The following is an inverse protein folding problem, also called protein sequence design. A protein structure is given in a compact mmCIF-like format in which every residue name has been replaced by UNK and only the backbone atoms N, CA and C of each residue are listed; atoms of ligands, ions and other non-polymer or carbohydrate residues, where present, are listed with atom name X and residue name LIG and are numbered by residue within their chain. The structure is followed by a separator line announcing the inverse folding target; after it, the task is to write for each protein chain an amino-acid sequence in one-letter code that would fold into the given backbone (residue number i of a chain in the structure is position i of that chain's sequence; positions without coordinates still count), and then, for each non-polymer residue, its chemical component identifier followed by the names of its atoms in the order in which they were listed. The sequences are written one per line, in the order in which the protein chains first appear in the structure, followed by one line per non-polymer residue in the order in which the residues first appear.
data_IF_765102324913
#
_entry.id   IF_765102324913
#
_cell.length_a   1.000
_cell.length_b   1.000
_cell.length_c   1.000
_cell.angle_alpha   90.00
_cell.angle_beta   90.00
_cell.angle_gamma   90.00
#
_symmetry.space_group_name_H-M   'P 1'
#
loop_
_entity.id
_entity.type
_entity.pdbx_description
1 polymer ?
#
# COMPACT_ATOMS: atom_id res chain seq x y z
N UNK A 1 -2.07 27.69 -22.99
CA UNK A 1 -1.60 26.51 -24.44
C UNK A 1 -3.09 26.09 -24.26
N UNK A 2 -4.83 26.69 -24.50
CA UNK A 2 -5.86 25.47 -24.91
C UNK A 2 -5.43 23.96 -25.36
N UNK A 3 -5.54 23.76 -23.96
CA UNK A 3 -5.40 21.70 -24.50
C UNK A 3 -6.80 21.36 -25.78
N UNK A 4 -6.99 21.41 -26.26
CA UNK A 4 -7.96 21.03 -27.75
C UNK A 4 -8.13 19.23 -27.39
N UNK A 5 -8.86 19.57 -26.68
CA UNK A 5 -9.40 18.00 -26.09
C UNK A 5 -10.15 17.50 -27.39
N UNK A 6 -9.66 16.16 -27.98
CA UNK A 6 -10.02 15.86 -28.90
C UNK A 6 -10.92 14.13 -28.60
N UNK A 7 -12.09 14.66 -29.05
CA UNK A 7 -13.33 13.44 -29.06
C UNK A 7 -13.34 12.62 -29.73
N UNK A 8 -12.94 11.08 -30.12
CA UNK A 8 -13.35 9.92 -30.56
C UNK A 8 -14.30 8.86 -30.06
N UNK A 9 -15.13 8.52 -31.07
CA UNK A 9 -15.89 7.04 -30.51
C UNK A 9 -15.00 5.71 -31.06
N UNK A 10 -15.29 5.15 -30.28
CA UNK A 10 -14.75 3.87 -30.51
C UNK A 10 -15.94 2.91 -30.03
N UNK A 11 -16.52 2.12 -30.86
CA UNK A 11 -16.96 0.74 -30.48
C UNK A 11 -16.41 0.09 -29.87
N UNK A 12 -16.97 -0.73 -28.94
CA UNK A 12 -16.56 -1.96 -28.06
C UNK A 12 -17.84 -3.22 -28.16
N UNK A 13 -17.24 -4.22 -27.95
CA UNK A 13 -18.31 -5.36 -27.88
C UNK A 13 -18.24 -6.12 -26.17
N UNK A 14 -17.01 -5.44 -25.61
CA UNK A 14 -16.35 -5.65 -24.14
C UNK A 14 -15.92 -4.06 -23.59
N UNK A 15 -15.40 -4.11 -22.19
CA UNK A 15 -14.73 -3.28 -21.65
C UNK A 15 -14.34 -3.59 -20.02
N UNK A 16 -12.89 -3.67 -19.81
CA UNK A 16 -11.94 -4.16 -18.87
C UNK A 16 -11.82 -3.00 -17.98
N UNK A 17 -12.13 -2.55 -16.66
CA UNK A 17 -11.87 -1.96 -15.82
C UNK A 17 -10.25 -2.08 -15.48
N UNK A 18 -9.04 -1.52 -15.58
CA UNK A 18 -7.52 -2.15 -14.60
C UNK A 18 -6.72 -1.09 -14.37
N UNK A 19 -7.63 0.10 -13.86
CA UNK A 19 -7.48 1.50 -13.26
C UNK A 19 -6.52 1.18 -12.32
N UNK A 20 -6.41 0.62 -11.17
CA UNK A 20 -5.49 0.58 -10.56
C UNK A 20 -5.86 0.58 -9.07
N UNK A 21 -5.12 1.70 -8.07
CA UNK A 21 -5.29 2.21 -6.65
C UNK A 21 -4.63 3.37 -7.16
N UNK A 22 -4.93 4.09 -5.68
CA UNK A 22 -3.93 4.93 -5.62
C UNK A 22 -3.46 5.04 -4.12
N UNK A 23 -2.09 5.16 -3.62
CA UNK A 23 -1.51 5.19 -2.31
C UNK A 23 -2.24 6.12 -1.39
N UNK A 24 -2.36 5.35 0.02
CA UNK A 24 -3.08 6.13 1.07
C UNK A 24 -2.01 7.62 1.11
N UNK A 25 -2.36 8.55 1.19
CA UNK A 25 -1.78 10.02 1.70
C UNK A 25 -1.33 10.22 3.19
N UNK A 26 -0.55 10.03 3.62
CA UNK A 26 -0.26 10.34 5.50
C UNK A 26 -0.29 11.45 5.93
N UNK A 27 -0.74 12.73 4.74
CA UNK A 27 -0.67 13.63 5.70
C UNK A 27 -2.42 14.26 6.11
N UNK A 28 -2.72 13.20 5.77
CA UNK A 28 -4.34 13.16 6.28
C UNK A 28 -3.82 12.80 8.14
N UNK A 29 -2.94 11.52 8.13
CA UNK A 29 -2.68 11.31 9.74
C UNK A 29 -1.55 12.65 10.26
N UNK A 30 -2.42 13.10 11.18
CA UNK A 30 -1.26 14.40 11.56
C UNK A 30 0.10 13.78 12.59
N UNK A 31 -0.35 12.65 12.95
CA UNK A 31 0.22 12.29 14.09
C UNK A 31 1.73 11.37 13.85
N UNK A 32 1.71 11.15 12.52
CA UNK A 32 2.41 10.78 12.11
C UNK A 32 3.70 11.67 11.15
N UNK A 33 3.38 13.42 11.39
CA UNK A 33 4.04 14.27 10.93
C UNK A 33 4.91 14.68 9.36
N UNK A 34 3.97 13.49 8.91
CA UNK A 34 4.72 13.68 7.18
C UNK A 34 4.70 15.14 6.64
N UNK A 35 5.05 15.81 5.88
CA UNK A 35 5.63 16.84 5.17
C UNK A 35 5.64 17.79 6.38
N UNK A 36 5.86 17.59 7.57
CA UNK A 36 6.65 18.49 8.46
C UNK A 36 7.79 18.28 8.57
N UNK A 37 8.62 17.21 8.38
CA UNK A 37 10.05 16.54 8.13
C UNK A 37 10.68 15.72 6.79
N UNK A 38 11.18 16.30 6.29
CA UNK A 38 12.06 15.53 5.12
C UNK A 38 12.35 14.29 5.06
N UNK A 39 12.65 14.12 6.36
CA UNK A 39 13.12 12.58 6.37
C UNK A 39 12.01 11.40 7.07
N UNK A 40 10.94 12.22 6.70
CA UNK A 40 9.59 10.96 6.76
C UNK A 40 9.11 10.94 5.33
N UNK A 41 9.15 9.66 4.61
CA UNK A 41 8.65 9.25 3.63
C UNK A 41 8.00 8.34 2.99
N UNK A 42 7.40 8.23 2.13
CA UNK A 42 6.29 7.04 2.25
C UNK A 42 6.98 6.03 1.89
N UNK A 43 6.44 4.70 1.56
CA UNK A 43 6.92 3.17 1.43
C UNK A 43 7.07 3.41 -0.65
N UNK A 44 6.38 3.93 -1.26
CA UNK A 44 5.94 4.33 -2.71
C UNK A 44 7.39 5.63 -3.14
N UNK A 45 7.80 6.88 -2.24
CA UNK A 45 9.13 7.51 -2.47
C UNK A 45 10.26 6.65 -1.94
N UNK A 46 10.24 5.78 -1.42
CA UNK A 46 11.64 4.95 -0.51
C UNK A 46 11.89 4.18 -1.88
N UNK A 47 10.15 3.57 -2.84
CA UNK A 47 10.55 2.56 -4.22
C UNK A 47 11.16 3.89 -5.46
N UNK A 48 10.87 4.76 -5.39
CA UNK A 48 10.95 5.68 -6.47
C UNK A 48 12.95 5.92 -6.50
N UNK A 49 13.26 6.47 -4.88
CA UNK A 49 14.43 6.48 -5.06
C UNK A 49 15.39 5.09 -5.13
N UNK A 50 14.62 4.01 -4.94
CA UNK A 50 15.46 2.65 -5.14
C UNK A 50 15.99 2.77 -6.64
N UNK A 51 14.52 2.81 -7.31
CA UNK A 51 14.44 3.11 -8.62
C UNK A 51 15.33 3.74 -9.45
N UNK A 52 15.77 4.88 -8.98
CA UNK A 52 16.28 5.95 -9.65
C UNK A 52 17.95 5.64 -8.99
N UNK A 53 18.52 6.29 -7.82
CA UNK A 53 19.76 5.49 -7.71
C UNK A 53 19.87 4.23 -7.24
N UNK A 54 19.19 3.49 -7.02
CA UNK A 54 19.68 1.95 -6.23
C UNK A 54 20.20 2.12 -4.64
N UNK A 55 19.61 2.96 -4.00
CA UNK A 55 20.45 3.33 -2.29
C UNK A 55 18.90 4.26 -1.89
N UNK A 56 18.84 3.96 -0.32
CA UNK A 56 18.14 4.75 0.18
C UNK A 56 18.95 6.05 1.33
N UNK A 57 18.85 7.23 1.15
CA UNK A 57 19.46 8.17 1.86
C UNK A 57 18.28 9.22 1.98
N UNK A 58 18.79 9.75 2.69
CA UNK A 58 17.95 10.98 3.64
C UNK A 58 17.60 12.01 2.89
N UNK A 59 16.45 12.15 2.79
CA UNK A 59 16.09 13.28 1.55
C UNK A 59 16.87 14.70 2.06
N UNK A 60 17.11 15.07 3.49
CA UNK A 60 17.28 16.18 4.06
C UNK A 60 18.54 16.88 3.56
N UNK A 61 19.50 15.47 3.29
CA UNK A 61 21.17 15.50 3.16
C UNK A 61 21.83 15.19 2.28
N UNK A 62 20.82 13.84 1.79
CA UNK A 62 21.40 12.70 0.60
C UNK A 62 22.55 11.83 1.56
N UNK A 63 22.50 11.98 2.84
CA UNK A 63 23.24 10.92 3.42
C UNK A 63 22.68 9.43 3.55
N UNK A 64 23.18 8.29 4.14
CA UNK A 64 22.74 7.04 4.42
C UNK A 64 22.41 7.12 5.68
N UNK A 65 20.85 6.92 6.15
CA UNK A 65 20.73 6.87 7.77
C UNK A 65 20.86 5.69 8.35
N UNK A 66 21.90 5.38 9.56
CA UNK A 66 22.32 4.63 10.34
C UNK A 66 21.09 4.39 10.76
N UNK A 67 19.94 4.63 11.48
CA UNK A 67 19.14 4.06 12.17
C UNK A 67 18.02 4.32 11.42
N UNK A 68 17.10 3.55 10.81
CA UNK A 68 15.61 3.68 10.24
C UNK A 68 14.18 3.06 10.62
N UNK A 69 13.32 3.54 10.60
CA UNK A 69 12.08 3.12 11.46
C UNK A 69 11.15 2.62 10.06
N UNK A 70 10.08 1.49 9.92
CA UNK A 70 9.40 1.26 8.81
C UNK A 70 8.39 0.85 9.89
N UNK A 71 7.20 1.84 9.32
CA UNK A 71 5.92 1.83 10.29
C UNK A 71 4.68 1.27 9.42
N UNK A 72 4.43 0.34 9.86
CA UNK A 72 3.28 -0.91 9.40
C UNK A 72 1.75 -0.13 9.15
N UNK A 73 0.86 -0.69 8.56
CA UNK A 73 -0.17 0.09 8.40
C UNK A 73 -0.77 0.83 8.38
N UNK A 74 -0.14 1.89 7.90
CA UNK A 74 -0.17 3.37 7.62
C UNK A 74 -1.69 3.35 6.55
N UNK A 75 -3.01 3.82 7.34
CA UNK A 75 -3.80 3.84 6.75
C UNK A 75 -4.32 2.67 6.34
N UNK A 76 -4.30 1.57 7.35
CA UNK A 76 -5.14 0.25 7.03
C UNK A 76 -5.06 -0.08 8.48
N UNK A 77 -6.29 -0.95 8.83
CA UNK A 77 -6.25 -1.82 9.77
C UNK A 77 -6.22 -1.17 11.07
N UNK A 78 -7.51 0.40 10.83
CA UNK A 78 -7.94 0.84 12.43
C UNK A 78 -9.65 0.46 12.94
N UNK A 79 -9.02 0.11 14.35
CA UNK A 79 -10.71 -0.23 14.60
C UNK A 79 -11.37 0.97 14.44
N UNK A 80 -12.59 0.37 14.46
CA UNK A 80 -13.21 1.48 14.57
C UNK A 80 -13.74 2.71 15.45
N UNK A 81 -13.30 2.71 16.79
CA UNK A 81 -13.12 3.40 17.81
C UNK A 81 -11.46 4.09 17.53
N UNK A 82 -11.07 4.35 16.77
CA UNK A 82 -9.88 4.87 16.71
C UNK A 82 -9.87 5.52 14.69
N UNK A 83 -10.93 4.99 14.09
CA UNK A 83 -10.77 5.34 12.04
C UNK A 83 -11.26 6.62 12.55
N UNK A 84 -10.21 7.36 11.80
CA UNK A 84 -10.73 8.64 11.09
C UNK A 84 -11.25 8.36 9.85
N UNK A 85 -11.81 9.34 9.17
CA UNK A 85 -13.01 9.15 7.70
C UNK A 85 -11.70 8.91 6.57
N UNK A 86 -10.37 9.16 7.05
CA UNK A 86 -9.42 8.48 5.88
C UNK A 86 -8.71 7.25 6.12
N UNK A 87 -9.10 6.26 7.51
CA UNK A 87 -8.75 5.25 7.49
C UNK A 87 -9.42 4.37 7.21
N UNK A 88 -9.21 2.96 7.26
CA UNK A 88 -9.51 1.67 6.92
C UNK A 88 -9.54 0.57 7.84
N UNK A 89 -10.46 -0.37 8.12
CA UNK A 89 -9.97 -1.87 8.91
C UNK A 89 -9.12 -2.91 7.96
N UNK A 90 -9.82 -2.88 6.62
CA UNK A 90 -9.15 -3.79 5.96
C UNK A 90 -7.44 -3.58 5.46
N UNK A 91 -6.58 -4.78 5.53
CA UNK A 91 -5.22 -4.90 5.44
C UNK A 91 -5.12 -4.40 3.93
N UNK A 92 -4.02 -3.99 3.80
CA UNK A 92 -3.40 -3.61 2.20
C UNK A 92 -2.86 -4.61 1.93
N UNK A 93 -2.94 -5.63 2.17
CA UNK A 93 -1.68 -6.84 1.63
C UNK A 93 -0.18 -7.04 1.13
N UNK A 94 0.35 -5.92 0.91
CA UNK A 94 1.69 -5.57 0.48
C UNK A 94 2.24 -5.56 1.20
N UNK A 95 2.29 -4.31 1.91
CA UNK A 95 2.56 -3.37 3.05
C UNK A 95 3.51 -3.88 3.72
N UNK A 96 3.58 -5.29 4.21
CA UNK A 96 4.62 -5.73 5.31
C UNK A 96 5.58 -6.62 3.96
N UNK A 97 4.88 -6.88 3.00
CA UNK A 97 5.79 -7.50 1.90
C UNK A 97 7.39 -6.64 1.68
N UNK A 98 6.51 -5.08 1.18
CA UNK A 98 7.63 -4.02 0.48
C UNK A 98 8.37 -3.94 1.15
N UNK A 99 7.74 -3.68 2.63
CA UNK A 99 8.77 -3.47 3.58
C UNK A 99 9.89 -3.71 4.06
N UNK A 100 9.77 -5.13 4.25
CA UNK A 100 10.62 -6.66 4.56
C UNK A 100 11.80 -6.39 3.51
N UNK A 101 11.42 -6.02 2.05
CA UNK A 101 11.85 -6.38 0.97
C UNK A 101 13.14 -5.32 1.17
N UNK A 102 12.22 -4.19 1.25
CA UNK A 102 13.36 -2.80 1.62
C UNK A 102 14.16 -2.78 2.65
N UNK A 103 13.80 -2.96 3.90
CA UNK A 103 14.57 -3.43 4.86
C UNK A 103 15.91 -3.88 4.61
N UNK A 104 15.77 -5.30 4.17
CA UNK A 104 16.36 -6.45 4.01
C UNK A 104 17.67 -5.73 2.61
N UNK A 105 17.29 -4.93 1.89
CA UNK A 105 17.68 -4.08 0.78
C UNK A 105 19.00 -3.30 1.33
N UNK A 106 18.98 -2.53 2.61
CA UNK A 106 19.21 -1.29 3.38
C UNK A 106 20.05 -2.58 4.45
N UNK A 107 20.35 -3.58 4.92
CA UNK A 107 20.98 -4.27 6.19
C UNK A 107 21.97 -4.93 4.90
N UNK A 108 22.13 -5.41 3.80
CA UNK A 108 22.87 -6.00 2.63
C UNK A 108 23.46 -5.38 2.01
N UNK A 109 23.11 -3.72 1.71
CA UNK A 109 23.73 -2.55 1.07
C UNK A 109 24.78 -2.11 2.68
N UNK A 110 24.39 -2.05 3.83
CA UNK A 110 24.94 -1.52 4.58
C UNK A 110 24.57 -2.16 6.00
N UNK A 111 25.21 -3.30 6.34
CA UNK A 111 25.11 -4.22 7.68
C UNK A 111 25.19 -3.17 9.13
N UNK A 112 25.64 -2.32 8.64
CA UNK A 112 25.93 -1.53 10.10
C UNK A 112 24.32 -0.73 10.18
N UNK A 113 23.67 -0.58 9.25
CA UNK A 113 22.32 0.92 9.77
C UNK A 113 21.34 -0.51 10.51
N UNK A 114 20.79 0.12 11.86
CA UNK A 114 19.66 -0.44 11.90
C UNK A 114 18.36 -0.06 11.88
N UNK A 115 17.91 -0.93 11.35
CA UNK A 115 16.56 -0.96 10.81
C UNK A 115 15.34 -1.65 11.83
N UNK A 116 14.46 -0.99 11.89
CA UNK A 116 13.58 -1.37 12.85
C UNK A 116 12.12 -1.50 12.10
N UNK A 117 11.45 -2.19 12.35
CA UNK A 117 9.59 -2.64 11.91
C UNK A 117 8.62 -2.82 12.77
N UNK A 118 8.14 -1.51 13.09
CA UNK A 118 6.55 -1.63 14.20
C UNK A 118 5.70 -2.13 13.06
N UNK A 119 5.33 -3.16 13.53
CA UNK A 119 4.32 -3.75 13.12
C UNK A 119 3.00 -4.31 14.50
N UNK A 120 1.86 -4.55 13.85
CA UNK A 120 0.96 -5.23 14.77
C UNK A 120 0.89 -6.86 14.24
N UNK A 121 0.80 -7.03 12.71
CA UNK A 121 0.99 -8.70 12.30
C UNK A 121 2.10 -8.96 11.18
N UNK A 122 2.66 -9.24 10.70
CA UNK A 122 2.87 -9.62 9.76
C UNK A 122 2.58 -10.29 8.52
N UNK A 123 1.78 -9.56 7.99
CA UNK A 123 1.33 -11.05 6.79
C UNK A 123 1.87 -11.58 5.87
N UNK A 124 1.98 -12.81 5.27
CA UNK A 124 2.61 -13.68 4.54
C UNK A 124 2.42 -13.38 3.39
N UNK A 125 3.16 -13.02 2.11
CA UNK A 125 3.12 -13.50 0.75
C UNK A 125 3.79 -13.88 0.24
N UNK A 126 3.27 -14.40 -1.10
CA UNK A 126 3.90 -16.10 -1.41
C UNK A 126 4.19 -17.17 -0.67
N UNK A 127 4.68 -18.22 -1.85
CA UNK A 127 5.49 -19.61 -1.42
C UNK A 127 6.67 -19.98 -0.55
N UNK A 128 7.54 -18.24 -0.66
CA UNK A 128 8.84 -18.15 -0.23
C UNK A 128 8.91 -17.35 1.09
N UNK A 129 7.80 -16.96 1.61
CA UNK A 129 7.63 -16.03 2.64
C UNK A 129 8.76 -16.63 3.99
N UNK A 130 8.68 -17.91 4.38
CA UNK A 130 8.69 -17.98 5.70
C UNK A 130 10.18 -18.25 5.66
N UNK A 131 10.86 -18.43 4.47
CA UNK A 131 12.68 -18.64 4.44
C UNK A 131 12.93 -17.03 4.44
N UNK A 132 12.53 -16.02 3.64
CA UNK A 132 12.72 -14.80 3.48
C UNK A 132 12.41 -14.47 4.95
N UNK A 133 11.56 -14.01 5.89
CA UNK A 133 10.99 -13.66 7.15
C UNK A 133 12.11 -14.58 7.81
N UNK A 134 12.30 -15.62 7.87
CA UNK A 134 13.64 -16.16 8.90
C UNK A 134 15.07 -15.27 8.57
N UNK A 135 15.38 -14.60 7.30
CA UNK A 135 16.67 -14.14 6.75
C UNK A 135 16.52 -12.70 7.57
N UNK A 136 15.31 -11.95 7.54
CA UNK A 136 14.91 -10.63 7.83
C UNK A 136 15.25 -10.80 9.38
N UNK A 137 14.43 -11.22 10.18
CA UNK A 137 14.41 -11.74 11.80
C UNK A 137 16.07 -11.52 12.50
N UNK A 138 17.08 -11.84 11.89
CA UNK A 138 18.42 -12.37 12.12
C UNK A 138 18.73 -11.01 11.93
N UNK A 139 18.44 -9.82 11.03
CA UNK A 139 19.01 -8.84 10.89
C UNK A 139 18.49 -7.64 11.12
N UNK A 140 17.09 -7.79 10.72
CA UNK A 140 16.25 -6.22 11.53
C UNK A 140 15.57 -6.43 12.65
N UNK A 141 14.98 -5.36 13.35
CA UNK A 141 14.77 -5.59 15.27
C UNK A 141 13.21 -5.06 14.56
N UNK A 142 12.81 -5.98 15.25
CA UNK A 142 10.72 -6.00 15.08
C UNK A 142 10.36 -5.59 16.45
N UNK A 143 9.49 -4.63 16.01
CA UNK A 143 8.69 -3.75 17.64
C UNK A 143 7.20 -4.35 16.84
N UNK A 144 6.36 -5.27 18.20
CA UNK A 144 5.08 -5.70 17.61
C UNK A 144 4.36 -4.65 18.68
N UNK A 145 4.30 -2.88 18.09
CA UNK A 145 3.54 -2.18 18.34
C UNK A 145 2.94 -1.13 17.27
N UNK A 146 1.63 -0.42 17.35
CA UNK A 146 1.27 0.69 16.10
C UNK A 146 1.85 2.02 17.15
N UNK A 147 3.30 2.31 16.73
CA UNK A 147 3.57 3.85 16.90
C UNK A 147 2.05 4.93 16.60
N UNK A 148 2.29 5.80 17.92
CA UNK A 148 0.83 6.41 17.60
C UNK A 148 1.15 8.34 17.79
N UNK A 149 2.98 8.76 17.78
CA UNK A 149 3.73 9.71 17.24
C UNK A 149 4.44 9.66 17.15
N UNK A 150 4.66 10.72 15.80
CA UNK A 150 5.70 10.66 15.38
C UNK A 150 6.46 12.52 15.54
N UNK A 151 7.28 12.75 16.28
CA UNK A 151 7.98 13.97 16.34
C UNK A 151 9.46 14.54 15.93
N UNK A 152 9.85 15.36 15.45
CA UNK A 152 11.14 15.99 15.16
C UNK A 152 11.64 16.41 16.55
N UNK A 153 12.95 15.90 16.83
CA UNK A 153 13.87 16.97 17.97
C UNK A 153 14.20 18.46 17.03
N UNK A 154 14.98 18.81 17.97
CA UNK A 154 15.64 20.06 17.81
C UNK A 154 16.78 20.04 16.57
N UNK A 155 17.32 18.83 16.98
CA UNK A 155 18.66 17.99 15.89
C UNK A 155 18.37 17.34 14.71
N UNK A 156 17.04 17.47 14.45
CA UNK A 156 16.54 17.04 13.38
C UNK A 156 15.94 15.36 13.33
N UNK A 157 16.46 14.91 14.12
CA UNK A 157 16.17 13.25 14.67
C UNK A 157 14.51 13.32 14.66
N UNK A 158 13.88 11.69 14.63
CA UNK A 158 12.88 11.33 14.70
C UNK A 158 12.51 10.31 15.83
N UNK A 159 11.77 11.31 16.97
CA UNK A 159 11.27 10.55 17.81
C UNK A 159 9.87 9.80 17.74
N UNK A 160 9.62 8.53 17.35
CA UNK A 160 8.78 7.41 17.28
C UNK A 160 8.29 7.01 18.78
N UNK A 161 7.01 7.05 18.70
CA UNK A 161 6.42 7.12 20.34
C UNK A 161 5.34 5.69 19.96
N UNK A 162 5.98 4.71 20.68
CA UNK A 162 5.13 3.49 21.18
C UNK A 162 4.95 2.89 22.24
N UNK A 163 3.99 2.06 22.20
CA UNK A 163 3.77 1.22 23.31
C UNK A 163 4.36 -0.06 23.79
N UNK A 164 5.15 -0.04 24.56
CA UNK A 164 5.29 -1.40 24.89
C UNK A 164 4.66 -2.52 25.43
N UNK A 165 4.91 -3.99 25.06
CA UNK A 165 4.32 -4.78 25.51
C UNK A 165 4.84 -5.35 26.86
N UNK A 166 4.00 -5.34 27.86
CA UNK A 166 4.62 -5.36 29.24
C UNK A 166 3.02 -5.40 30.15
N UNK A 167 3.14 -5.99 31.29
CA UNK A 167 2.49 -5.52 32.69
C UNK A 167 1.41 -4.20 32.88
N UNK A 168 2.54 -3.14 32.62
CA UNK A 168 2.54 -1.90 32.51
C UNK A 168 3.14 -1.41 31.10
N UNK A 169 1.30 -0.47 30.50
CA UNK A 169 1.11 -0.26 29.67
C UNK A 169 2.35 0.95 29.47
N UNK A 170 3.61 1.05 29.29
CA UNK A 170 5.17 2.01 29.52
C UNK A 170 5.10 2.82 28.05
N UNK A 171 4.63 3.75 28.12
CA UNK A 171 5.24 4.71 26.82
C UNK A 171 6.46 4.46 26.73
N UNK A 172 6.89 4.43 25.28
CA UNK A 172 8.44 3.95 25.01
C UNK A 172 8.70 4.74 23.34
N UNK A 173 10.24 5.63 23.60
CA UNK A 173 10.37 6.58 22.46
C UNK A 173 12.08 6.17 22.24
N UNK A 174 11.92 6.00 20.68
CA UNK A 174 12.90 5.48 20.21
C UNK A 174 13.51 6.83 18.94
N UNK A 175 14.64 7.00 18.78
CA UNK A 175 15.03 8.25 17.22
C UNK A 175 15.90 7.49 16.42
N UNK A 176 15.14 8.05 15.55
CA UNK A 176 15.43 7.68 13.82
C UNK A 176 15.83 8.72 13.17
N UNK A 177 16.88 8.44 12.34
CA UNK A 177 17.62 9.31 11.22
C UNK A 177 16.77 9.38 10.06
N UNK A 178 15.63 8.26 10.27
CA UNK A 178 14.84 8.23 8.97
C UNK A 178 13.77 7.26 9.22
N UNK A 179 12.24 8.28 8.91
CA UNK A 179 10.99 6.97 8.93
C UNK A 179 10.58 6.66 7.89
N UNK A 180 9.91 5.57 7.30
CA UNK A 180 9.10 5.07 6.05
C UNK A 180 7.85 4.71 6.32
N UNK A 181 7.01 5.46 6.24
CA UNK A 181 5.47 5.19 6.48
C UNK A 181 4.93 4.07 5.08
N UNK A 182 5.05 2.88 5.34
CA UNK A 182 4.06 1.87 4.65
C UNK A 182 2.97 1.85 4.52
N UNK A 183 2.42 2.64 3.66
CA UNK A 183 1.00 3.41 3.10
C UNK A 183 0.51 2.15 2.58
N UNK A 184 -1.08 2.16 3.18
CA UNK A 184 -1.67 1.58 2.43
C UNK A 184 -2.39 1.69 0.92
N UNK A 185 -3.47 0.90 0.11
CA UNK A 185 -3.93 1.19 -0.97
C UNK A 185 -5.44 1.95 -0.97
N UNK A 186 -5.47 2.27 -1.27
CA UNK A 186 -7.01 3.45 -1.87
C UNK A 186 -7.47 3.21 -3.29
N UNK A 187 -8.60 2.96 -3.24
CA UNK A 187 -9.08 3.26 -4.78
C UNK A 187 -9.05 4.40 -5.54
N UNK A 188 -8.30 3.95 -6.51
CA UNK A 188 -8.36 5.46 -7.45
C UNK A 188 -9.41 6.56 -7.61
N UNK A 189 -8.84 7.46 -7.82
CA UNK A 189 -9.72 9.49 -7.18
C UNK A 189 -11.07 9.25 -8.27
N UNK A 190 -10.75 8.43 -9.18
CA UNK A 190 -12.29 8.77 -10.52
C UNK A 190 -12.81 7.31 -10.46
N UNK A 191 -12.41 6.46 -9.47
CA UNK A 191 -13.37 5.05 -9.48
C UNK A 191 -14.52 5.25 -9.02
N UNK A 192 -15.07 6.20 -8.16
CA UNK A 192 -16.64 6.43 -7.93
C UNK A 192 -17.21 7.11 -8.94
N UNK A 193 -16.37 7.99 -10.05
CA UNK A 193 -17.14 8.49 -10.68
C UNK A 193 -17.46 7.92 -12.25
N UNK A 194 -16.12 7.03 -12.26
CA UNK A 194 -16.56 6.13 -13.38
C UNK A 194 -17.50 5.10 -13.21
N UNK A 195 -17.33 4.50 -11.94
CA UNK A 195 -18.60 3.68 -11.88
C UNK A 195 -19.99 3.83 -11.64
N UNK A 196 -20.02 5.16 -11.74
CA UNK A 196 -21.40 5.94 -11.99
C UNK A 196 -22.01 5.89 -13.87
N UNK A 197 -20.36 6.16 -14.18
CA UNK A 197 -20.75 6.21 -15.53
C UNK A 197 -20.85 5.06 -16.34
N UNK A 198 -20.29 4.10 -16.00
CA UNK A 198 -20.46 2.65 -16.50
C UNK A 198 -21.61 1.91 -15.44
N UNK A 199 -22.47 2.80 -14.92
CA UNK A 199 -23.21 1.86 -13.84
C UNK A 199 -22.80 0.27 -12.76
N UNK A 200 -21.81 0.60 -12.56
CA UNK A 200 -21.16 -0.76 -12.13
C UNK A 200 -21.10 -0.79 -10.22
N UNK A 201 -21.01 -1.54 -10.27
CA UNK A 201 -21.43 -1.18 -8.28
C UNK A 201 -19.64 -0.79 -7.72
N UNK A 202 -19.92 -0.51 -6.36
CA UNK A 202 -18.54 -0.13 -5.56
C UNK A 202 -19.33 -0.72 -4.54
N UNK A 203 -17.81 -1.12 -3.59
CA UNK A 203 -18.28 -1.51 -2.16
C UNK A 203 -17.96 -0.84 -0.99
N UNK A 204 -18.11 -1.03 0.19
CA UNK A 204 -18.34 -0.02 0.83
C UNK A 204 -17.24 1.01 1.41
N UNK A 205 -16.21 0.04 0.41
CA UNK A 205 -14.79 0.78 0.80
C UNK A 205 -14.26 1.83 -0.62
N UNK A 206 -14.84 1.82 -1.71
CA UNK A 206 -15.21 2.60 -2.80
C UNK A 206 -14.29 1.60 -3.98
N UNK A 207 -13.61 0.56 -3.80
CA UNK A 207 -13.47 -0.47 -5.03
C UNK A 207 -14.64 -1.17 -5.66
N UNK A 208 -14.40 -1.45 -6.85
CA UNK A 208 -15.47 -1.77 -7.66
C UNK A 208 -15.72 -3.49 -7.41
N UNK A 209 -16.88 -3.54 -7.69
CA UNK A 209 -17.38 -4.97 -7.07
C UNK A 209 -18.67 -4.71 -6.35
N UNK A 210 -18.85 -6.07 -5.75
CA UNK A 210 -20.62 -6.38 -4.52
C UNK A 210 -19.74 -6.49 -3.12
N UNK A 211 -20.38 -5.69 -2.65
CA UNK A 211 -20.18 -6.15 -1.01
C UNK A 211 -19.91 -7.53 -0.99
N UNK A 212 -18.80 -8.05 -0.20
CA UNK A 212 -18.38 -9.72 0.02
C UNK A 212 -17.81 -10.49 -1.45
N UNK A 213 -17.96 -9.80 -2.87
CA UNK A 213 -17.50 -10.75 -3.72
C UNK A 213 -15.74 -10.81 -3.41
N UNK A 214 -15.60 -12.16 -3.28
CA UNK A 214 -13.96 -12.38 -3.26
C UNK A 214 -13.40 -13.08 -4.39
N UNK A 215 -14.02 -13.01 -5.16
CA UNK A 215 -13.18 -13.53 -6.55
C UNK A 215 -14.32 -13.09 -8.06
N UNK A 216 -13.94 -12.96 -8.98
CA UNK A 216 -14.48 -13.03 -10.67
C UNK A 216 -15.81 -13.63 -10.65
N UNK A 217 -16.93 -13.07 -10.94
CA UNK A 217 -17.51 -12.48 -11.89
C UNK A 217 -18.49 -11.99 -11.11
N UNK A 218 -18.62 -11.09 -10.54
CA UNK A 218 -19.60 -10.76 -9.96
C UNK A 218 -20.17 -9.07 -10.92
N UNK A 219 -18.57 -8.33 -10.93
CA UNK A 219 -19.20 -7.37 -12.14
C UNK A 219 -19.41 -8.01 -13.77
N UNK A 220 -19.47 -8.98 -13.94
CA UNK A 220 -20.08 -9.38 -15.41
C UNK A 220 -21.72 -8.59 -15.83
N UNK A 221 -21.51 -7.49 -15.36
CA UNK A 221 -22.47 -6.70 -16.02
C UNK A 221 -22.75 -6.47 -17.46
N UNK A 222 -22.89 -6.68 -18.50
CA UNK A 222 -23.14 -6.39 -19.87
C UNK A 222 -22.13 -6.12 -20.41
N UNK A 223 -21.03 -7.08 -20.42
CA UNK A 223 -19.97 -6.72 -21.26
C UNK A 223 -18.82 -6.23 -20.10
N UNK A 224 -19.03 -5.12 -19.35
CA UNK A 224 -18.02 -5.11 -18.51
C UNK A 224 -17.49 -5.93 -17.32
N UNK A 225 -16.26 -5.62 -16.97
CA UNK A 225 -15.37 -6.40 -16.35
C UNK A 225 -14.32 -5.48 -15.43
N UNK A 226 -14.03 -5.81 -14.97
CA UNK A 226 -12.79 -5.66 -13.27
C UNK A 226 -11.69 -6.03 -13.41
N UNK A 227 -10.27 -5.98 -13.12
CA UNK A 227 -9.27 -6.68 -12.61
C UNK A 227 -8.51 -5.52 -12.30
N UNK A 228 -7.43 -6.81 -11.02
CA UNK A 228 -6.49 -5.81 -10.26
C UNK A 228 -6.94 -5.11 -9.32
N UNK A 229 -6.20 -4.41 -9.04
CA UNK A 229 -5.79 -3.22 -7.42
C UNK A 229 -7.10 -2.65 -7.59
N UNK A 230 -7.96 -1.99 -8.57
CA UNK A 230 -9.40 -1.59 -8.59
C UNK A 230 -10.47 -2.07 -7.76
N UNK A 231 -9.94 -3.32 -7.49
CA UNK A 231 -11.26 -4.37 -6.96
C UNK A 231 -11.00 -4.58 -5.50
N UNK A 232 -9.59 -4.99 -5.10
CA UNK A 232 -9.32 -4.47 -3.75
C UNK A 232 -7.65 -4.45 -3.86
N UNK A 233 -7.30 -4.25 -2.76
CA UNK A 233 -5.40 -3.91 -2.22
C UNK A 233 -5.00 -5.90 -2.99
N UNK A 234 -3.96 -6.06 -3.79
CA UNK A 234 -4.01 -7.37 -4.35
C UNK A 234 -2.62 -7.21 -4.77
N UNK A 235 -1.88 -8.12 -4.60
CA UNK A 235 -0.02 -8.07 -5.08
C UNK A 235 0.04 -8.33 -6.27
N UNK A 236 1.28 -8.07 -7.57
CA UNK A 236 1.25 -8.47 -8.28
C UNK A 236 0.95 -9.28 -9.48
N UNK A 237 1.62 -10.57 -8.64
CA UNK A 237 0.96 -11.99 -8.88
C UNK A 237 -0.93 -12.32 -8.95
N UNK A 238 -1.29 -11.84 -7.60
CA UNK A 238 -2.44 -11.74 -7.68
C UNK A 238 -3.34 -11.04 -8.70
N UNK A 239 -2.91 -10.07 -9.32
CA UNK A 239 -3.39 -8.75 -10.22
C UNK A 239 -2.90 -9.61 -11.90
N UNK A 240 -2.38 -10.55 -11.64
CA UNK A 240 -1.74 -11.32 -13.10
C UNK A 240 -2.63 -12.51 -13.38
N UNK A 241 -2.93 -13.47 -12.58
CA UNK A 241 -3.68 -14.65 -12.25
C UNK A 241 -5.48 -13.93 -12.43
N UNK A 242 -5.07 -12.63 -11.98
CA UNK A 242 -6.75 -12.50 -12.29
C UNK A 242 -7.37 -11.87 -13.44
N UNK A 243 -6.28 -11.08 -14.07
CA UNK A 243 -6.11 -10.66 -15.50
C UNK A 243 -6.09 -11.22 -16.73
N UNK A 244 -5.30 -13.09 -16.20
CA UNK A 244 -5.66 -13.96 -17.06
C UNK A 244 -7.35 -14.22 -17.09
N UNK A 245 -7.54 -14.99 -15.83
CA UNK A 245 -8.91 -15.36 -15.58
C UNK A 245 -9.70 -13.93 -16.27
N UNK A 246 -10.11 -12.89 -16.21
CA UNK A 246 -10.81 -11.94 -16.94
C UNK A 246 -10.39 -12.02 -18.29
N UNK A 247 -9.61 -12.33 -19.03
CA UNK A 247 -9.24 -12.57 -20.29
C UNK A 247 -9.65 -13.25 -20.94
N UNK A 248 -10.09 -14.62 -20.14
CA UNK A 248 -10.61 -15.75 -20.22
C UNK A 248 -12.39 -15.23 -20.23
N UNK A 249 -13.08 -14.73 -19.12
CA UNK A 249 -13.96 -14.28 -19.36
C UNK A 249 -14.84 -13.64 -20.39
N UNK A 250 -13.89 -12.60 -21.04
CA UNK A 250 -14.04 -11.41 -21.71
C UNK A 250 -14.23 -12.27 -23.34
N UNK A 251 -13.34 -13.52 -23.46
CA UNK A 251 -13.38 -14.59 -24.90
C UNK A 251 -14.50 -14.97 -24.53
N UNK A 252 -14.68 -15.47 -23.36
CA UNK A 252 -16.29 -16.60 -23.28
C UNK A 252 -17.16 -15.40 -23.80
N UNK A 253 -17.57 -14.57 -23.11
CA UNK A 253 -18.43 -13.21 -23.21
C UNK A 253 -18.63 -12.93 -24.50
N UNK A 254 -17.87 -12.56 -25.70
CA UNK A 254 -17.32 -12.33 -26.94
C UNK A 254 -17.94 -13.70 -27.82
N UNK A 255 -17.67 -14.67 -27.48
CA UNK A 255 -18.48 -15.63 -28.56
C UNK A 255 -19.43 -16.81 -27.80
N UNK A 256 -19.57 -16.48 -26.63
CA UNK A 256 -21.04 -17.46 -26.43
C UNK A 256 -21.80 -16.80 -27.05
N UNK A 257 -22.18 -15.46 -26.73
CA UNK A 257 -23.54 -14.86 -27.71
C UNK A 257 -24.01 -14.92 -28.80
N UNK A 258 -22.89 -15.57 -29.86
CA UNK A 258 -22.94 -16.12 -31.14
C UNK A 258 -24.11 -17.79 -31.26
N UNK A 259 -24.27 -18.05 -30.17
CA UNK A 259 -24.80 -20.02 -30.59
C UNK A 259 -26.36 -20.03 -29.92
N UNK A 260 -26.77 -18.39 -29.90
CA UNK A 260 -28.63 -18.48 -30.11
C UNK A 260 -29.28 -18.50 -31.29
#
# INVERSE_FOLDING_TARGET
MQDKTTESKIDIDSLVIATGYEPFDPKENASYSYGKSSNIITGIEAEQQLAATGKITRPSDGLRPKRIAFIQCVGSRTEEVYRRPEDTDYCSAVCCAYALRMAQLIKHQNNESEVTVFYMDIQKFGKGFDDFYKKCKNSINFIRSRPYEIKQDNEGKLIVKFAQKGPESQVSEQQFDMVVLSVGIRPAKDTTALAETLLVPIDEYGFLGFKGASSLPDLQQDGIFAAGACESPKDIQSCMAQAEAVSAAVIRSLFGKHQT
#
